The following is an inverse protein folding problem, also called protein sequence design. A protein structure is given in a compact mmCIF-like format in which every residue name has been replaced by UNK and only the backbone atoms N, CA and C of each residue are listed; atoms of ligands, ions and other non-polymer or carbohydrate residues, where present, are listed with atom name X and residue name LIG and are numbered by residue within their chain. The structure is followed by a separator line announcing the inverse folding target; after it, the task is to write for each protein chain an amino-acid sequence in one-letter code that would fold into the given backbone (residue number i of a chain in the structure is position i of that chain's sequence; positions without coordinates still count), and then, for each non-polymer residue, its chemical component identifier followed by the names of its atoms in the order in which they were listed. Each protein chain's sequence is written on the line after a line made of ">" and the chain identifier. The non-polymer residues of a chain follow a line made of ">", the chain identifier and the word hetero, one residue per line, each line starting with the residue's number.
data_IF_218851298204
#
_entry.id   IF_218851298204
#
_cell.length_a   1.000
_cell.length_b   1.000
_cell.length_c   1.000
_cell.angle_alpha   90.00
_cell.angle_beta   90.00
_cell.angle_gamma   90.00
#
_symmetry.space_group_name_H-M   'P 1'
#
loop_
_entity.id
_entity.type
_entity.pdbx_description
1 polymer ?
#
# COMPACT_ATOMS: atom_id res chain seq x y z
N UNK A 1 -8.25 -38.13 -88.52
CA UNK A 1 -8.22 -38.47 -86.96
C UNK A 1 -7.05 -37.84 -85.75
N UNK A 2 -5.71 -37.85 -86.29
CA UNK A 2 -4.69 -37.65 -85.43
C UNK A 2 -4.78 -36.37 -85.74
N UNK A 3 -4.53 -35.25 -87.12
CA UNK A 3 -4.25 -33.71 -86.81
C UNK A 3 -5.58 -33.28 -87.01
N UNK A 4 -6.76 -33.98 -86.64
CA UNK A 4 -7.47 -32.97 -86.10
C UNK A 4 -7.70 -33.24 -84.25
N UNK A 5 -7.36 -34.05 -83.74
CA UNK A 5 -7.15 -33.81 -82.72
C UNK A 5 -5.62 -33.48 -82.31
N UNK A 6 -4.68 -33.30 -82.92
CA UNK A 6 -3.64 -32.14 -82.13
C UNK A 6 -4.02 -30.52 -82.49
N UNK A 7 -4.77 -30.14 -83.37
CA UNK A 7 -5.38 -29.01 -83.56
C UNK A 7 -5.85 -28.67 -82.48
N UNK A 8 -6.90 -29.76 -82.22
CA UNK A 8 -7.80 -29.28 -80.30
C UNK A 8 -6.76 -29.41 -79.46
N UNK A 9 -6.00 -29.95 -78.95
CA UNK A 9 -4.91 -29.49 -78.21
C UNK A 9 -4.28 -28.52 -77.66
N UNK A 10 -3.57 -27.71 -79.62
CA UNK A 10 -2.70 -26.77 -79.70
C UNK A 10 -4.08 -25.85 -79.12
N UNK A 11 -5.27 -25.80 -79.70
CA UNK A 11 -6.31 -24.66 -79.89
C UNK A 11 -6.19 -24.99 -77.78
N UNK A 12 -6.84 -25.52 -77.00
CA UNK A 12 -7.17 -25.52 -75.65
C UNK A 12 -5.95 -25.35 -75.24
N UNK A 13 -4.68 -25.92 -75.21
CA UNK A 13 -3.07 -25.09 -74.62
C UNK A 13 -3.03 -23.56 -75.20
N UNK A 14 -3.89 -23.19 -75.93
CA UNK A 14 -4.05 -22.01 -75.90
C UNK A 14 -4.55 -20.74 -75.65
N UNK A 15 -5.88 -21.32 -75.53
CA UNK A 15 -6.90 -21.39 -74.46
C UNK A 15 -6.47 -21.23 -73.11
N UNK A 16 -5.39 -22.05 -72.48
CA UNK A 16 -5.42 -22.01 -71.58
C UNK A 16 -3.80 -21.04 -70.85
N UNK A 17 -2.96 -21.10 -71.48
CA UNK A 17 -2.17 -19.30 -72.08
C UNK A 17 -2.79 -18.32 -71.79
N UNK A 18 -4.08 -18.22 -72.34
CA UNK A 18 -4.52 -16.45 -72.17
C UNK A 18 -5.23 -16.78 -70.70
N UNK A 19 -6.13 -17.72 -70.19
CA UNK A 19 -6.28 -17.61 -68.93
C UNK A 19 -5.42 -17.01 -67.81
N UNK A 20 -3.91 -17.91 -68.13
CA UNK A 20 -2.87 -17.33 -67.40
C UNK A 20 -2.15 -16.05 -67.52
N UNK A 21 -2.78 -14.96 -68.24
CA UNK A 21 -2.31 -13.76 -68.81
C UNK A 21 -3.43 -13.18 -67.99
N UNK A 22 -4.83 -13.44 -67.61
CA UNK A 22 -5.66 -12.86 -66.43
C UNK A 22 -5.60 -13.00 -65.02
N UNK A 23 -4.77 -13.71 -64.79
CA UNK A 23 -4.13 -14.03 -63.31
C UNK A 23 -3.14 -12.93 -63.19
N UNK A 24 -3.14 -11.80 -63.92
CA UNK A 24 -1.75 -11.02 -63.37
C UNK A 24 -1.89 -10.70 -61.76
N UNK A 25 -1.00 -11.20 -60.99
CA UNK A 25 -1.16 -10.62 -60.13
C UNK A 25 -0.61 -9.03 -59.60
N UNK A 26 -1.69 -8.67 -58.64
CA UNK A 26 -1.60 -7.28 -58.23
C UNK A 26 -0.70 -6.67 -58.18
N UNK A 27 0.58 -7.59 -57.12
CA UNK A 27 1.36 -6.99 -56.90
C UNK A 27 2.78 -6.53 -57.88
N UNK A 28 2.30 -6.69 -59.08
CA UNK A 28 3.09 -6.45 -60.44
C UNK A 28 2.48 -4.68 -60.48
N UNK A 29 1.34 -4.24 -60.61
CA UNK A 29 0.79 -2.87 -60.91
C UNK A 29 1.53 -1.92 -60.24
N UNK A 30 2.39 -0.78 -60.55
CA UNK A 30 2.64 0.28 -60.06
C UNK A 30 2.47 1.39 -60.23
N UNK A 31 2.37 2.37 -59.32
CA UNK A 31 1.71 3.70 -59.25
C UNK A 31 2.47 4.39 -58.52
N UNK A 32 2.39 6.12 -59.26
CA UNK A 32 2.90 6.98 -58.05
C UNK A 32 2.46 8.29 -57.99
N UNK A 33 1.91 7.76 -56.75
CA UNK A 33 0.92 8.81 -56.11
C UNK A 33 1.55 9.86 -54.98
N UNK A 34 1.27 11.41 -55.22
CA UNK A 34 1.71 11.99 -54.23
C UNK A 34 0.25 12.78 -53.52
N UNK A 35 0.57 12.01 -52.25
CA UNK A 35 -1.28 12.59 -51.69
C UNK A 35 -0.73 13.30 -50.19
N UNK A 36 -0.82 14.57 -49.88
CA UNK A 36 -0.49 15.57 -48.93
C UNK A 36 -1.63 15.78 -47.64
N UNK A 37 -1.84 15.55 -46.79
CA UNK A 37 -2.50 16.41 -46.10
C UNK A 37 -4.86 15.24 -46.47
N UNK A 38 -4.36 14.33 -46.60
CA UNK A 38 -5.60 13.73 -47.04
C UNK A 38 -6.33 12.73 -45.91
N UNK A 39 -7.32 13.32 -46.26
CA UNK A 39 -8.08 12.20 -44.64
C UNK A 39 -8.02 10.53 -45.20
N UNK A 40 -7.70 10.11 -44.03
CA UNK A 40 -6.89 8.16 -44.27
C UNK A 40 -8.43 7.80 -45.61
N UNK A 41 -9.95 7.85 -45.04
CA UNK A 41 -10.63 7.14 -45.92
C UNK A 41 -10.56 7.83 -47.35
N UNK A 42 -10.29 8.98 -47.71
CA UNK A 42 -9.64 9.47 -49.40
C UNK A 42 -8.59 8.44 -50.05
N UNK A 43 -7.35 8.37 -49.09
CA UNK A 43 -6.05 7.68 -49.31
C UNK A 43 -7.06 6.24 -49.69
N UNK A 44 -7.29 5.66 -48.94
CA UNK A 44 -7.92 4.02 -49.02
C UNK A 44 -9.03 3.87 -50.42
N UNK A 45 -10.13 4.48 -50.35
CA UNK A 45 -10.45 5.17 -52.03
C UNK A 45 -9.98 5.28 -52.76
N UNK A 46 -8.84 5.91 -53.28
CA UNK A 46 -7.51 6.29 -54.15
C UNK A 46 -6.53 4.92 -54.29
N UNK A 47 -6.80 4.11 -53.36
CA UNK A 47 -5.97 3.22 -53.30
C UNK A 47 -6.76 2.12 -53.99
N UNK A 48 -8.14 1.92 -53.37
CA UNK A 48 -8.82 0.80 -54.07
C UNK A 48 -9.39 0.91 -55.39
N UNK A 49 -9.74 2.01 -55.90
CA UNK A 49 -9.58 2.10 -57.23
C UNK A 49 -8.64 1.82 -58.43
N UNK A 50 -7.41 2.24 -57.82
CA UNK A 50 -6.01 2.21 -58.36
C UNK A 50 -6.33 0.48 -58.55
N UNK A 51 -5.65 0.39 -57.85
CA UNK A 51 -5.38 -1.44 -57.36
C UNK A 51 -6.09 -2.41 -57.45
N UNK A 52 -7.63 -2.45 -57.61
CA UNK A 52 -9.01 -2.97 -57.54
C UNK A 52 -9.01 -4.12 -56.10
N UNK A 53 -8.62 -2.91 -55.33
CA UNK A 53 -8.74 -4.50 -53.73
C UNK A 53 -9.70 -3.31 -52.80
N UNK A 54 -10.04 -4.53 -51.94
CA UNK A 54 -11.83 -3.91 -51.07
C UNK A 54 -10.83 -3.76 -49.52
N UNK A 55 -10.66 -3.00 -48.71
CA UNK A 55 -10.83 -2.16 -47.36
C UNK A 55 -11.42 -2.67 -46.81
N UNK A 56 -11.52 -3.37 -45.39
CA UNK A 56 -12.07 -3.92 -44.61
C UNK A 56 -11.56 -3.42 -42.83
N UNK A 57 -12.43 -2.28 -42.11
CA UNK A 57 -11.56 -2.28 -40.57
C UNK A 57 -12.65 -1.73 -40.47
N UNK A 58 -12.49 -1.66 -38.75
CA UNK A 58 -13.42 -1.25 -37.92
C UNK A 58 -13.12 0.24 -37.71
N UNK A 59 -14.32 0.99 -37.67
CA UNK A 59 -14.64 2.32 -37.39
C UNK A 59 -14.22 3.20 -36.70
N UNK A 60 -14.45 2.29 -35.32
CA UNK A 60 -13.98 2.92 -34.18
C UNK A 60 -12.37 2.78 -34.12
N UNK A 61 -11.82 1.84 -34.41
CA UNK A 61 -10.37 1.76 -34.48
C UNK A 61 -9.19 2.93 -35.39
N UNK A 62 -9.68 3.09 -36.30
CA UNK A 62 -9.23 3.81 -37.33
C UNK A 62 -9.25 5.06 -37.37
N UNK A 63 -10.41 5.61 -37.26
CA UNK A 63 -10.86 6.99 -37.12
C UNK A 63 -10.62 7.65 -38.36
N UNK A 64 -11.38 7.05 -39.46
CA UNK A 64 -11.49 7.70 -41.15
C UNK A 64 -11.07 9.06 -41.24
N UNK A 65 -10.88 10.24 -40.18
CA UNK A 65 -10.78 11.19 -41.09
C UNK A 65 -9.53 11.69 -40.47
N UNK A 66 -8.79 11.07 -39.83
CA UNK A 66 -7.48 11.09 -39.49
C UNK A 66 -6.77 11.79 -40.73
N UNK A 67 -5.48 13.08 -40.39
CA UNK A 67 -5.11 12.95 -41.97
C UNK A 67 -3.68 12.38 -41.92
N UNK A 68 -3.27 11.97 -43.08
CA UNK A 68 -1.97 11.03 -43.22
C UNK A 68 -1.41 11.71 -44.54
N UNK A 69 -0.15 11.72 -44.78
CA UNK A 69 0.59 11.94 -45.29
C UNK A 69 1.34 11.19 -46.23
N UNK A 70 1.01 10.76 -47.58
CA UNK A 70 2.04 10.09 -48.32
C UNK A 70 2.44 9.89 -49.55
N UNK A 71 3.72 9.87 -50.04
CA UNK A 71 4.39 10.26 -50.64
C UNK A 71 4.72 8.52 -51.05
N UNK A 72 4.60 7.84 -52.58
CA UNK A 72 4.49 7.16 -52.88
C UNK A 72 5.03 7.17 -54.70
N UNK A 73 5.96 6.78 -55.01
CA UNK A 73 7.09 6.69 -56.46
C UNK A 73 6.92 5.59 -57.03
N UNK A 74 5.85 5.06 -57.95
CA UNK A 74 6.07 3.73 -58.91
C UNK A 74 6.21 2.50 -58.21
N UNK A 75 4.91 2.58 -57.04
CA UNK A 75 5.55 1.22 -56.43
C UNK A 75 4.08 0.20 -56.41
N UNK A 76 4.29 -0.63 -55.55
CA UNK A 76 2.90 -1.97 -55.69
C UNK A 76 2.62 -2.15 -54.27
N UNK A 77 1.78 -2.30 -54.82
CA UNK A 77 0.26 -2.53 -53.47
C UNK A 77 1.22 -2.76 -52.14
N UNK A 78 1.52 -3.70 -52.10
CA UNK A 78 2.33 -4.36 -51.11
C UNK A 78 3.39 -2.92 -50.19
N UNK A 79 3.91 -2.37 -51.29
CA UNK A 79 4.89 -1.17 -50.94
C UNK A 79 4.03 0.18 -50.20
N UNK A 80 3.37 0.28 -50.87
CA UNK A 80 1.94 1.31 -50.75
C UNK A 80 1.33 1.10 -49.03
N UNK A 81 1.29 -0.12 -49.08
CA UNK A 81 0.49 -0.31 -48.07
C UNK A 81 1.47 -0.77 -46.80
N UNK A 82 2.51 -0.92 -46.76
CA UNK A 82 3.79 -0.92 -46.05
C UNK A 82 4.15 0.81 -45.23
N UNK A 83 4.20 1.12 -46.53
CA UNK A 83 4.04 2.68 -46.16
C UNK A 83 3.03 3.36 -45.50
N UNK A 84 2.12 3.26 -45.63
CA UNK A 84 0.82 3.75 -45.33
C UNK A 84 0.53 3.07 -43.70
N UNK A 85 1.09 1.99 -43.28
CA UNK A 85 0.97 1.47 -42.63
C UNK A 85 1.76 1.99 -41.27
N UNK A 86 2.63 2.32 -41.53
CA UNK A 86 3.88 2.84 -41.05
C UNK A 86 3.77 4.36 -40.70
N UNK A 87 3.04 5.15 -41.57
CA UNK A 87 2.87 6.41 -41.66
C UNK A 87 0.98 6.71 -40.59
N UNK A 88 0.70 5.23 -40.90
CA UNK A 88 -0.81 5.91 -39.55
C UNK A 88 -0.97 5.13 -38.72
N UNK A 89 0.45 4.18 -38.39
CA UNK A 89 0.63 3.74 -37.24
C UNK A 89 -0.56 2.12 -37.31
N UNK A 90 -0.93 1.55 -38.16
CA UNK A 90 -1.58 0.37 -38.62
C UNK A 90 -0.71 -1.11 -39.59
N UNK A 91 -1.67 -2.12 -39.02
CA UNK A 91 -1.20 -3.22 -39.21
C UNK A 91 -2.04 -3.98 -40.80
N UNK A 92 -1.46 -4.06 -42.25
CA UNK A 92 -2.54 -4.40 -42.67
C UNK A 92 -2.08 -6.45 -42.72
N UNK A 93 -3.07 -6.94 -43.17
CA UNK A 93 -3.34 -8.58 -43.68
C UNK A 93 -4.49 -8.76 -44.89
N UNK A 94 -3.77 -9.99 -45.57
CA UNK A 94 -4.40 -9.51 -46.90
C UNK A 94 -5.18 -11.25 -46.75
N UNK A 95 -6.42 -11.03 -46.81
CA UNK A 95 -7.40 -12.32 -46.85
C UNK A 95 -8.31 -12.19 -48.28
N UNK A 96 -7.80 -12.97 -48.90
CA UNK A 96 -8.11 -13.33 -50.50
C UNK A 96 -8.45 -11.78 -51.24
N UNK A 97 -9.38 -11.61 -51.33
CA UNK A 97 -9.83 -10.13 -52.22
C UNK A 97 -9.63 -8.90 -51.41
N UNK A 98 -9.92 -9.06 -50.44
CA UNK A 98 -9.54 -8.19 -48.87
C UNK A 98 -8.35 -7.49 -48.20
N UNK A 99 -8.49 -6.29 -48.01
CA UNK A 99 -7.54 -5.92 -47.02
C UNK A 99 -7.67 -5.57 -46.30
N UNK A 100 -7.50 -6.35 -44.44
CA UNK A 100 -7.80 -5.78 -43.17
C UNK A 100 -6.83 -5.01 -42.76
N UNK A 101 -7.62 -3.44 -42.30
CA UNK A 101 -6.75 -2.67 -41.84
C UNK A 101 -7.12 -3.16 -40.16
N UNK A 102 -5.83 -2.93 -39.55
CA UNK A 102 -6.12 -3.14 -37.55
C UNK A 102 -5.20 -1.99 -37.50
N UNK A 103 -5.43 -1.18 -36.09
CA UNK A 103 -3.54 -0.79 -35.72
C UNK A 103 -2.77 -1.52 -35.06
N UNK A 104 -2.08 -1.10 -35.49
CA UNK A 104 -0.78 -2.03 -34.90
C UNK A 104 -1.01 -2.10 -33.75
N UNK A 105 -0.58 -3.55 -32.95
CA UNK A 105 -0.47 -3.85 -31.91
C UNK A 105 0.45 -2.35 -31.28
N UNK A 106 0.47 -1.57 -30.42
CA UNK A 106 1.33 -0.75 -29.40
C UNK A 106 2.54 -1.53 -29.53
N UNK A 107 3.99 -1.65 -30.19
CA UNK A 107 4.92 -2.63 -30.26
C UNK A 107 5.62 -2.60 -29.13
N UNK A 108 6.47 -3.29 -28.99
CA UNK A 108 7.29 -3.29 -27.58
C UNK A 108 7.17 -1.83 -27.18
N UNK A 109 6.23 -1.28 -26.38
CA UNK A 109 5.85 -0.21 -25.12
C UNK A 109 7.53 -0.62 -25.13
N UNK A 110 8.34 0.38 -25.07
CA UNK A 110 9.07 0.82 -24.72
C UNK A 110 8.90 0.74 -23.08
N UNK A 111 8.81 -0.42 -21.76
CA UNK A 111 8.44 -0.54 -20.76
C UNK A 111 8.74 0.39 -20.12
N UNK A 112 7.69 1.81 -19.93
CA UNK A 112 8.14 2.82 -19.87
C UNK A 112 9.67 3.53 -18.86
N UNK A 113 9.98 4.06 -20.19
CA UNK A 113 11.62 3.56 -19.52
C UNK A 113 11.85 4.01 -18.22
N UNK A 114 11.89 3.10 -17.30
CA UNK A 114 12.29 3.70 -16.15
C UNK A 114 13.11 4.93 -16.10
N UNK A 115 13.09 6.40 -15.81
CA UNK A 115 13.50 7.51 -15.83
C UNK A 115 14.04 7.28 -14.46
N UNK A 116 15.39 6.71 -14.27
CA UNK A 116 15.71 6.99 -13.02
C UNK A 116 16.24 8.82 -13.42
N UNK A 117 16.24 9.27 -11.96
CA UNK A 117 17.07 11.04 -11.44
C UNK A 117 17.38 10.75 -10.46
N UNK A 118 18.23 11.77 -9.86
CA UNK A 118 18.68 11.83 -8.61
C UNK A 118 18.55 12.93 -7.73
N UNK A 119 18.42 13.12 -6.77
CA UNK A 119 17.85 13.85 -5.79
C UNK A 119 19.05 14.14 -5.02
N UNK A 120 19.34 15.86 -4.89
CA UNK A 120 20.76 16.04 -4.46
C UNK A 120 20.40 17.43 -3.55
N UNK A 121 20.89 17.53 -2.89
CA UNK A 121 21.20 18.87 -2.25
C UNK A 121 21.76 19.01 -0.77
N UNK A 122 22.07 20.17 -0.41
CA UNK A 122 22.41 20.45 1.06
C UNK A 122 21.62 20.59 2.55
N UNK A 123 21.51 19.99 3.46
CA UNK A 123 20.67 20.60 5.23
C UNK A 123 21.81 21.62 5.84
N UNK A 124 21.37 22.58 5.78
CA UNK A 124 21.73 24.01 6.72
C UNK A 124 20.90 24.18 7.81
N UNK A 125 21.52 24.84 8.61
CA UNK A 125 20.92 25.57 9.72
C UNK A 125 20.37 26.96 9.34
N UNK A 126 18.99 27.11 9.85
CA UNK A 126 18.13 28.36 9.34
C UNK A 126 18.77 29.58 9.65
N UNK A 127 19.49 29.51 11.19
CA UNK A 127 19.82 31.02 11.45
C UNK A 127 21.26 31.38 11.09
N UNK A 128 21.90 30.26 11.81
CA UNK A 128 23.39 30.27 11.63
C UNK A 128 23.65 29.96 10.10
N UNK A 129 23.20 29.37 9.16
CA UNK A 129 23.54 28.87 7.88
C UNK A 129 24.42 28.14 7.51
N UNK A 130 24.89 27.52 8.93
CA UNK A 130 26.06 26.44 8.82
C UNK A 130 25.62 24.95 8.13
N UNK A 131 26.23 24.04 7.63
CA UNK A 131 26.02 23.07 7.31
C UNK A 131 25.30 21.91 8.17
N UNK A 132 24.43 21.27 8.49
CA UNK A 132 24.16 20.62 9.40
C UNK A 132 24.84 19.09 8.41
N UNK A 133 25.72 18.33 9.59
CA UNK A 133 26.03 16.80 8.98
C UNK A 133 25.46 15.70 9.97
N UNK A 134 25.20 14.40 9.55
CA UNK A 134 24.27 13.33 10.18
C UNK A 134 22.87 13.76 9.93
N UNK A 135 22.31 14.89 9.67
CA UNK A 135 20.56 14.59 9.09
C UNK A 135 20.61 13.31 8.43
N UNK A 136 19.27 12.96 8.90
CA UNK A 136 18.42 11.84 8.98
C UNK A 136 17.27 12.39 7.24
N UNK A 137 17.67 11.94 6.43
CA UNK A 137 16.92 12.47 4.78
C UNK A 137 15.90 11.21 4.11
N UNK A 138 14.67 11.14 4.42
CA UNK A 138 13.96 10.26 4.43
C UNK A 138 13.47 10.67 3.38
N UNK A 139 13.34 9.77 2.23
CA UNK A 139 12.61 10.07 0.56
C UNK A 139 11.22 9.11 0.70
N UNK A 140 9.74 9.82 1.02
CA UNK A 140 8.93 8.63 1.05
C UNK A 140 8.05 8.98 0.05
N UNK A 141 7.49 7.74 -0.71
CA UNK A 141 6.54 7.43 -1.22
C UNK A 141 5.50 6.43 -1.03
N UNK A 142 4.47 6.34 -2.08
CA UNK A 142 3.43 5.28 -1.40
C UNK A 142 3.84 3.64 -1.57
N UNK A 143 5.36 3.57 -2.08
CA UNK A 143 5.64 2.22 -2.27
C UNK A 143 6.99 1.66 -1.60
N UNK A 144 7.82 2.70 -1.06
CA UNK A 144 9.50 2.56 -0.72
C UNK A 144 9.86 3.94 -0.10
N UNK A 145 10.12 3.58 1.09
CA UNK A 145 10.84 4.12 2.30
C UNK A 145 12.21 4.14 1.87
N UNK A 146 13.15 5.21 1.54
CA UNK A 146 14.42 5.65 1.30
C UNK A 146 14.80 6.25 2.04
N UNK A 147 16.29 6.20 2.86
CA UNK A 147 17.07 6.88 3.66
C UNK A 147 18.39 7.28 3.38
N UNK A 148 18.83 7.67 3.47
CA UNK A 148 20.20 8.87 3.31
C UNK A 148 20.55 9.68 4.41
N UNK A 149 22.01 9.56 4.91
CA UNK A 149 22.46 11.03 6.07
C UNK A 149 23.28 11.92 5.01
N UNK A 150 23.36 13.30 5.58
CA UNK A 150 24.05 14.16 4.73
C UNK A 150 25.14 13.85 5.35
N UNK A 151 26.37 14.50 4.71
CA UNK A 151 27.52 14.18 4.72
C UNK A 151 28.18 15.32 5.79
N UNK A 152 29.60 15.44 5.80
CA UNK A 152 29.67 16.59 6.91
C UNK A 152 30.00 18.15 6.59
N UNK A 153 29.74 18.02 4.97
CA UNK A 153 29.85 19.89 4.97
C UNK A 153 27.93 19.31 4.22
N UNK A 154 27.62 18.65 4.84
CA UNK A 154 25.54 19.13 4.89
C UNK A 154 25.02 18.42 3.51
N UNK A 155 25.51 18.13 2.69
CA UNK A 155 25.53 17.47 1.53
C UNK A 155 24.31 15.85 1.57
N UNK A 156 23.69 15.93 0.77
CA UNK A 156 22.99 14.41 0.30
C UNK A 156 22.91 14.06 -0.87
N UNK A 157 23.00 12.81 -1.05
CA UNK A 157 22.76 12.44 -2.37
C UNK A 157 21.60 11.10 -2.87
N UNK A 158 20.75 10.78 -3.25
CA UNK A 158 19.33 10.12 -3.43
C UNK A 158 19.55 9.52 -4.98
N UNK A 159 20.19 8.76 -5.27
CA UNK A 159 21.02 8.30 -6.41
C UNK A 159 19.68 6.98 -7.00
N UNK A 160 19.37 7.22 -7.97
CA UNK A 160 18.52 6.01 -8.85
C UNK A 160 16.74 5.85 -8.59
N UNK A 161 16.35 7.08 -8.37
CA UNK A 161 14.90 7.59 -8.00
C UNK A 161 14.09 7.19 -9.31
N UNK A 162 12.49 6.96 -9.31
CA UNK A 162 11.90 6.86 -10.41
C UNK A 162 11.51 8.39 -10.27
N UNK A 163 11.10 8.70 -11.84
CA UNK A 163 10.14 9.93 -12.40
C UNK A 163 8.64 9.82 -10.69
N UNK A 164 8.51 10.61 -10.23
CA UNK A 164 7.26 10.78 -9.46
C UNK A 164 7.19 11.93 -8.24
N UNK A 165 6.33 12.32 -7.69
CA UNK A 165 6.27 13.17 -6.40
C UNK A 165 6.20 12.28 -5.12
N UNK A 166 7.54 12.65 -4.74
CA UNK A 166 8.01 12.52 -3.36
C UNK A 166 7.98 13.53 -2.57
N UNK A 167 7.66 13.25 -0.85
CA UNK A 167 7.41 14.02 0.23
C UNK A 167 8.76 13.58 1.13
N UNK A 168 9.67 14.66 1.08
CA UNK A 168 10.91 14.42 1.85
C UNK A 168 10.53 15.18 3.20
N UNK A 169 11.28 14.12 4.12
CA UNK A 169 11.46 14.42 5.40
C UNK A 169 12.85 14.42 6.19
N UNK A 170 13.21 15.47 6.96
CA UNK A 170 14.70 15.87 7.42
C UNK A 170 14.95 15.94 8.83
N UNK A 171 15.15 14.91 9.73
CA UNK A 171 15.67 15.01 11.33
C UNK A 171 16.97 14.75 11.30
N UNK A 172 17.15 16.05 12.85
CA UNK A 172 18.42 15.72 13.23
C UNK A 172 18.25 16.00 15.00
N UNK A 173 19.06 15.49 15.86
CA UNK A 173 18.78 15.53 16.61
C UNK A 173 19.55 17.18 17.40
N UNK A 174 18.26 17.31 17.90
CA UNK A 174 18.49 19.27 18.15
C UNK A 174 17.51 19.87 17.14
N UNK A 175 17.28 19.40 16.33
CA UNK A 175 16.45 20.25 15.40
C UNK A 175 14.80 19.80 15.07
N UNK A 176 14.14 20.89 15.22
CA UNK A 176 12.53 20.67 14.44
C UNK A 176 12.82 19.65 13.14
N UNK A 177 12.01 18.74 13.27
CA UNK A 177 12.02 17.62 11.58
C UNK A 177 11.09 18.97 10.60
N UNK A 178 11.65 19.27 9.65
CA UNK A 178 11.24 19.16 8.28
C UNK A 178 10.46 18.84 7.21
N UNK A 179 9.88 18.79 6.40
CA UNK A 179 8.78 18.28 5.76
C UNK A 179 8.96 19.09 4.21
N UNK A 180 9.20 18.17 3.05
CA UNK A 180 8.84 19.00 1.96
C UNK A 180 7.81 18.04 1.28
N UNK A 181 6.55 18.48 1.38
CA UNK A 181 5.62 17.33 0.19
C UNK A 181 5.40 18.20 -1.20
N UNK A 182 5.49 16.69 -2.13
CA UNK A 182 5.28 16.95 -3.31
C UNK A 182 6.59 17.71 -4.19
N UNK A 183 7.30 17.11 -3.69
CA UNK A 183 8.81 17.53 -4.99
C UNK A 183 8.81 16.71 -6.16
N UNK A 184 8.78 17.13 -6.85
CA UNK A 184 8.43 16.47 -8.56
C UNK A 184 9.55 16.00 -9.12
N UNK A 185 9.84 15.04 -9.05
CA UNK A 185 11.06 14.20 -9.65
C UNK A 185 10.85 13.99 -11.37
N UNK A 186 11.38 14.97 -12.18
CA UNK A 186 11.32 15.17 -13.81
C UNK A 186 12.00 13.84 -14.63
N UNK A 187 11.89 13.19 -15.52
CA UNK A 187 12.97 12.51 -16.50
C UNK A 187 14.42 13.59 -16.54
N UNK A 188 15.42 13.20 -16.93
CA UNK A 188 16.65 13.54 -17.40
C UNK A 188 16.98 14.75 -16.82
N UNK A 189 16.69 15.18 -15.32
CA UNK A 189 16.93 16.44 -14.56
C UNK A 189 16.96 16.25 -13.37
N UNK A 190 18.54 15.98 -12.92
CA UNK A 190 18.69 16.36 -11.27
C UNK A 190 18.42 17.08 -10.58
N UNK A 191 17.47 16.66 -9.66
CA UNK A 191 17.24 17.99 -8.56
C UNK A 191 17.92 18.11 -7.32
N UNK A 192 18.44 19.57 -7.79
CA UNK A 192 18.86 20.18 -6.11
C UNK A 192 18.00 21.14 -5.00
N UNK A 193 18.31 20.56 -4.24
CA UNK A 193 17.56 21.31 -2.94
C UNK A 193 18.43 21.82 -1.51
N UNK A 194 18.00 23.01 -1.11
CA UNK A 194 18.35 23.55 0.10
C UNK A 194 17.57 23.39 0.89
N UNK A 195 17.66 22.36 2.46
CA UNK A 195 16.65 21.84 3.20
C UNK A 195 17.46 22.50 4.56
N UNK A 196 16.56 23.95 4.83
CA UNK A 196 16.85 24.37 6.40
C UNK A 196 16.26 23.84 7.42
N UNK A 197 16.87 23.65 8.74
CA UNK A 197 16.16 23.17 9.73
C UNK A 197 16.70 24.22 10.85
N UNK A 198 15.49 24.18 11.96
CA UNK A 198 15.33 24.90 12.64
C UNK A 198 15.73 24.57 14.26
N UNK A 199 16.41 25.07 14.75
CA UNK A 199 17.17 24.47 16.26
C UNK A 199 15.74 23.98 17.36
N UNK A 200 15.87 23.04 17.68
CA UNK A 200 14.42 23.00 18.74
C UNK A 200 15.42 23.02 20.24
N UNK A 201 14.95 24.14 20.70
CA UNK A 201 15.08 24.39 22.14
C UNK A 201 14.55 23.13 23.33
N UNK A 202 14.27 21.92 22.87
CA UNK A 202 13.59 21.10 23.64
C UNK A 202 14.62 20.31 24.32
N UNK A 203 14.38 20.12 25.69
CA UNK A 203 15.69 19.43 26.47
C UNK A 203 15.42 18.07 26.29
N UNK A 204 16.23 17.33 25.70
CA UNK A 204 16.30 15.95 25.54
C UNK A 204 15.23 14.65 26.04
N UNK A 205 14.41 14.96 26.30
CA UNK A 205 13.78 13.70 26.81
C UNK A 205 14.55 12.50 26.02
N UNK A 206 15.29 11.55 27.28
CA UNK A 206 16.17 10.42 26.86
C UNK A 206 15.16 9.25 25.90
N UNK A 207 16.17 9.37 24.83
CA UNK A 207 15.50 7.76 23.82
C UNK A 207 15.74 6.91 24.82
N UNK A 208 14.59 5.90 25.36
CA UNK A 208 13.96 4.92 26.17
C UNK A 208 14.29 3.84 24.75
N UNK A 209 15.14 3.73 24.45
CA UNK A 209 15.59 2.10 23.34
C UNK A 209 14.51 1.06 23.79
N UNK A 210 13.42 1.19 24.02
CA UNK A 210 12.15 0.07 24.09
C UNK A 210 12.48 -0.97 23.20
N UNK A 211 13.20 -2.22 23.39
CA UNK A 211 13.36 -3.39 22.14
C UNK A 211 12.13 -3.46 21.92
N UNK A 212 11.62 -4.08 20.88
CA UNK A 212 10.73 -4.20 20.04
C UNK A 212 10.40 -6.29 20.47
N UNK A 213 9.77 -5.74 21.92
CA UNK A 213 9.22 -7.21 22.38
C UNK A 213 7.96 -7.27 21.76
N UNK A 214 8.17 -8.91 21.13
CA UNK A 214 6.51 -9.56 20.77
C UNK A 214 5.53 -8.78 21.49
N UNK A 215 4.47 -7.93 20.85
CA UNK A 215 3.27 -7.37 21.01
C UNK A 215 2.28 -8.65 21.31
N UNK A 216 2.73 -9.82 21.23
CA UNK A 216 1.48 -11.24 21.66
C UNK A 216 2.23 -11.41 23.04
N UNK A 217 3.28 -11.27 23.42
CA UNK A 217 3.69 -11.54 24.38
C UNK A 217 3.72 -10.73 25.86
N UNK A 218 3.18 -11.41 27.01
CA UNK A 218 2.32 -11.14 28.06
C UNK A 218 3.62 -10.51 29.21
N UNK A 219 3.66 -9.27 29.40
CA UNK A 219 4.53 -8.43 29.84
C UNK A 219 5.20 -8.52 31.09
N UNK A 220 4.61 -9.86 31.93
CA UNK A 220 5.49 -11.05 32.68
C UNK A 220 6.29 -12.27 32.01
N UNK A 221 7.59 -11.99 32.45
CA UNK A 221 8.37 -13.02 31.53
C UNK A 221 7.96 -14.66 32.52
N UNK A 222 7.66 -14.64 33.61
CA UNK A 222 6.47 -15.88 34.62
C UNK A 222 5.51 -16.53 33.82
N UNK A 223 4.98 -16.09 32.74
CA UNK A 223 3.77 -16.44 32.64
C UNK A 223 3.64 -17.35 31.33
N UNK A 224 3.33 -18.26 31.16
CA UNK A 224 3.60 -19.29 30.07
C UNK A 224 2.71 -18.92 29.02
N UNK A 225 2.59 -20.01 27.87
CA UNK A 225 1.81 -19.88 26.39
C UNK A 225 0.17 -19.13 26.96
N UNK A 226 -0.33 -19.26 28.01
CA UNK A 226 -1.67 -18.74 28.08
C UNK A 226 -1.88 -17.51 28.22
N UNK A 227 -0.53 -16.80 28.10
CA UNK A 227 -1.22 -15.43 27.97
C UNK A 227 -1.05 -14.18 26.65
N UNK A 228 -1.80 -13.20 26.83
CA UNK A 228 -1.83 -12.54 25.52
C UNK A 228 -1.85 -11.32 25.90
N UNK A 229 -0.68 -10.06 25.54
CA UNK A 229 -0.77 -9.16 25.48
C UNK A 229 -1.46 -8.27 24.24
N UNK A 230 -2.41 -7.25 24.78
CA UNK A 230 -2.81 -5.91 23.49
C UNK A 230 -2.65 -5.17 24.06
N UNK A 231 -2.43 -4.10 22.88
CA UNK A 231 -2.19 -2.67 23.02
C UNK A 231 -3.68 -1.82 22.21
N UNK A 232 -3.65 -0.86 22.32
CA UNK A 232 -4.98 0.45 22.21
C UNK A 232 -4.75 0.73 20.88
N UNK A 233 -3.87 0.37 19.89
CA UNK A 233 -4.27 0.42 18.60
C UNK A 233 -4.45 -1.19 18.18
N UNK A 234 -4.57 -1.84 18.70
CA UNK A 234 -4.95 -3.20 18.45
C UNK A 234 -6.49 -3.14 18.91
N UNK A 235 -6.85 -2.44 19.82
CA UNK A 235 -8.02 -2.84 20.36
C UNK A 235 -8.96 -1.67 19.35
N UNK A 236 -8.62 -0.53 18.82
CA UNK A 236 -9.50 -0.39 17.86
C UNK A 236 -9.50 -0.59 16.35
N UNK A 237 -8.93 -1.90 16.13
CA UNK A 237 -9.10 -2.73 15.16
C UNK A 237 -9.99 -3.71 14.99
N UNK A 238 -10.50 -3.66 16.06
CA UNK A 238 -11.73 -5.17 16.30
C UNK A 238 -12.73 -3.95 16.11
N UNK A 239 -13.80 -4.76 15.32
CA UNK A 239 -15.16 -4.00 14.75
C UNK A 239 -15.96 -3.86 15.77
N UNK A 240 -17.10 -3.62 16.48
CA UNK A 240 -17.54 -3.64 17.48
C UNK A 240 -16.68 -3.65 19.24
N UNK A 241 -15.87 -3.45 19.24
CA UNK A 241 -14.86 -3.38 20.78
C UNK A 241 -15.34 -2.38 21.65
N UNK A 242 -15.82 -1.07 20.77
CA UNK A 242 -16.36 0.29 21.31
C UNK A 242 -14.86 1.05 22.69
N UNK A 243 -13.92 0.85 22.14
CA UNK A 243 -12.64 0.98 22.90
C UNK A 243 -12.76 0.01 24.43
N UNK A 244 -13.56 -0.79 24.41
CA UNK A 244 -13.44 -1.74 25.87
C UNK A 244 -12.39 -2.70 25.46
N UNK A 245 -11.99 -2.95 26.39
CA UNK A 245 -10.76 -4.25 26.74
C UNK A 245 -11.47 -5.42 26.72
N UNK A 246 -12.38 -5.24 27.52
CA UNK A 246 -13.55 -6.64 27.54
C UNK A 246 -13.89 -7.60 26.11
N UNK A 247 -14.32 -6.53 25.57
CA UNK A 247 -15.24 -7.03 24.30
C UNK A 247 -14.03 -7.26 23.21
N UNK A 248 -12.34 -7.02 23.36
CA UNK A 248 -11.44 -7.12 22.68
C UNK A 248 -10.64 -8.72 23.13
N UNK A 249 -11.14 -8.83 24.43
CA UNK A 249 -10.79 -10.58 24.93
C UNK A 249 -11.64 -11.61 24.62
N UNK A 250 -12.79 -11.28 23.75
CA UNK A 250 -13.37 -11.94 23.23
C UNK A 250 -12.84 -12.55 21.18
N UNK A 251 -11.77 -11.62 20.84
CA UNK A 251 -10.66 -12.40 19.82
C UNK A 251 -10.15 -13.40 20.03
N UNK A 252 -9.21 -13.52 21.04
CA UNK A 252 -8.96 -14.90 21.66
C UNK A 252 -9.31 -16.48 22.26
N UNK A 253 -9.02 -16.77 21.58
CA UNK A 253 -8.95 -18.72 21.71
C UNK A 253 -9.75 -19.10 22.46
N UNK A 254 -10.90 -19.98 22.55
CA UNK A 254 -11.31 -20.48 24.04
C UNK A 254 -11.76 -19.14 25.10
N UNK A 255 -11.84 -18.05 24.73
CA UNK A 255 -12.88 -16.84 25.15
C UNK A 255 -13.89 -16.43 24.61
N UNK A 256 -15.35 -16.67 25.46
CA UNK A 256 -16.75 -16.32 24.67
C UNK A 256 -17.23 -15.04 25.69
N UNK A 257 -18.75 -15.28 25.33
CA UNK A 257 -19.81 -14.17 26.01
C UNK A 257 -20.90 -15.32 26.20
N UNK A 258 -21.54 -14.58 27.35
CA UNK A 258 -22.94 -14.91 27.75
C UNK A 258 -23.99 -14.12 26.59
N UNK A 259 -23.75 -13.02 26.42
CA UNK A 259 -24.47 -12.43 25.41
C UNK A 259 -23.75 -11.33 25.13
N UNK A 260 -24.38 -10.73 23.50
CA UNK A 260 -23.72 -9.40 22.35
C UNK A 260 -24.01 -8.44 23.56
N UNK A 261 -25.23 -8.20 24.61
CA UNK A 261 -25.26 -6.71 25.17
C UNK A 261 -25.02 -6.52 26.49
N UNK A 262 -23.91 -7.80 26.71
CA UNK A 262 -22.95 -7.68 28.14
C UNK A 262 -21.45 -7.33 27.32
N UNK A 263 -20.31 -7.20 28.05
CA UNK A 263 -19.02 -7.73 28.22
C UNK A 263 -18.14 -8.60 29.03
N UNK A 264 -19.19 -9.64 29.45
CA UNK A 264 -18.80 -10.87 29.91
C UNK A 264 -17.46 -11.49 29.45
N UNK A 265 -16.95 -11.89 29.93
CA UNK A 265 -15.87 -12.65 29.60
C UNK A 265 -15.53 -14.21 30.45
N UNK A 266 -16.05 -15.25 29.50
CA UNK A 266 -16.19 -17.13 29.96
C UNK A 266 -14.91 -17.30 29.22
N UNK A 267 -13.97 -17.95 30.07
CA UNK A 267 -12.88 -18.42 29.67
C UNK A 267 -12.80 -20.12 29.59
N UNK A 268 -12.74 -21.08 28.43
CA UNK A 268 -12.49 -22.18 28.59
C UNK A 268 -14.02 -22.65 29.36
N UNK A 269 -15.05 -22.41 29.46
CA UNK A 269 -16.59 -22.74 30.23
C UNK A 269 -16.65 -22.34 31.88
N UNK A 270 -15.56 -21.43 31.91
CA UNK A 270 -15.55 -21.05 33.32
C UNK A 270 -16.20 -19.52 33.98
N UNK A 271 -17.05 -19.49 34.65
CA UNK A 271 -17.80 -18.54 35.63
C UNK A 271 -16.80 -17.48 35.04
N UNK A 272 -17.78 -16.00 34.71
CA UNK A 272 -17.20 -14.79 34.29
C UNK A 272 -16.99 -14.17 35.57
N UNK A 273 -17.43 -14.93 36.38
CA UNK A 273 -17.37 -14.13 38.17
C UNK A 273 -15.61 -14.75 38.56
N UNK A 274 -15.07 -15.81 38.19
CA UNK A 274 -13.75 -16.15 38.50
C UNK A 274 -12.48 -14.79 37.83
N UNK A 275 -13.32 -14.24 36.78
CA UNK A 275 -11.99 -13.47 36.46
C UNK A 275 -11.63 -12.26 37.23
N UNK A 276 -10.98 -11.86 37.67
CA UNK A 276 -9.94 -11.07 38.36
C UNK A 276 -9.69 -10.06 37.57
N UNK A 277 -9.91 -8.59 37.72
CA UNK A 277 -9.28 -7.08 36.98
C UNK A 277 -8.50 -6.77 37.80
N UNK A 278 -7.45 -6.42 36.92
CA UNK A 278 -6.34 -5.85 37.40
C UNK A 278 -6.09 -4.22 36.83
N UNK A 279 -5.95 -3.30 37.42
CA UNK A 279 -5.36 -1.94 37.09
C UNK A 279 -4.39 -1.24 37.82
N UNK A 280 -2.93 -1.57 37.18
CA UNK A 280 -1.03 -1.00 37.86
C UNK A 280 -1.33 -1.75 39.18
N UNK A 281 -1.53 -3.41 39.28
CA UNK A 281 -1.16 -4.10 40.06
C UNK A 281 -2.07 -4.16 40.86
N UNK A 282 -3.64 -3.44 41.37
CA UNK A 282 -4.16 -3.31 42.06
C UNK A 282 -5.60 -4.13 41.50
N UNK A 283 -6.20 -4.79 42.69
CA UNK A 283 -7.55 -5.38 41.91
C UNK A 283 -8.48 -4.40 41.85
N UNK A 284 -9.60 -4.53 40.89
CA UNK A 284 -10.58 -3.73 40.85
C UNK A 284 -11.55 -5.32 40.60
N UNK A 285 -12.59 -4.93 41.54
CA UNK A 285 -13.41 -6.03 41.62
C UNK A 285 -14.80 -5.97 40.34
N UNK A 286 -15.05 -4.85 39.83
CA UNK A 286 -16.16 -5.11 38.47
C UNK A 286 -15.85 -3.63 37.98
N UNK A 287 -15.03 -3.46 36.83
CA UNK A 287 -14.52 -2.45 36.16
C UNK A 287 -15.82 -1.99 35.21
N UNK A 288 -16.99 -2.84 35.16
CA UNK A 288 -17.93 -2.15 34.33
C UNK A 288 -18.48 -0.97 34.63
N UNK A 289 -19.27 0.10 33.33
CA UNK A 289 -20.28 0.71 34.04
C UNK A 289 -21.96 0.45 33.70
N UNK A 290 -22.38 0.43 34.36
CA UNK A 290 -23.73 0.01 34.85
C UNK A 290 -23.89 -1.79 35.16
N UNK A 291 -22.81 -1.97 36.11
CA UNK A 291 -22.72 -3.09 36.51
C UNK A 291 -23.67 -3.42 37.78
N UNK A 292 -24.63 -4.33 37.63
CA UNK A 292 -25.22 -5.30 38.74
C UNK A 292 -24.73 -5.60 39.95
N UNK A 293 -25.04 -5.10 41.28
CA UNK A 293 -24.46 -5.85 42.19
C UNK A 293 -23.63 -7.60 42.28
N UNK A 294 -22.86 -8.07 42.70
CA UNK A 294 -22.79 -9.81 41.82
C UNK A 294 -22.50 -10.09 40.34
N UNK A 295 -22.70 -8.99 39.60
CA UNK A 295 -22.18 -9.33 38.03
C UNK A 295 -20.75 -8.93 37.64
N UNK A 296 -20.62 -10.17 36.57
CA UNK A 296 -19.41 -10.01 36.35
C UNK A 296 -18.91 -9.32 35.32
N UNK A 297 -20.08 -8.74 34.57
CA UNK A 297 -19.73 -7.91 33.20
C UNK A 297 -21.00 -6.66 33.27
N UNK A 298 -21.16 -6.03 32.23
CA UNK A 298 -21.52 -4.52 32.33
C UNK A 298 -21.99 -4.39 30.54
N UNK A 299 -22.41 -3.66 30.73
CA UNK A 299 -22.44 -2.85 28.41
C UNK A 299 -21.28 -2.85 28.15
N UNK A 300 -20.31 -1.94 29.13
CA UNK A 300 -19.24 -1.41 28.56
C UNK A 300 -18.16 -1.53 29.92
N UNK A 301 -16.76 -1.53 29.86
CA UNK A 301 -16.01 -1.26 30.96
C UNK A 301 -16.03 0.75 31.13
N UNK A 302 -16.06 0.70 32.41
CA UNK A 302 -15.69 1.78 32.35
C UNK A 302 -14.31 2.17 32.49
N UNK A 303 -13.06 1.08 32.52
CA UNK A 303 -11.75 1.63 31.62
C UNK A 303 -12.25 1.24 30.43
N UNK A 304 -11.55 2.57 29.62
CA UNK A 304 -11.02 2.48 28.22
C UNK A 304 -10.27 1.74 27.79
N UNK A 305 -9.79 1.71 26.61
CA UNK A 305 -8.57 0.73 26.32
C UNK A 305 -7.77 2.55 26.14
N UNK A 306 -8.20 3.65 25.63
CA UNK A 306 -7.53 5.00 25.52
C UNK A 306 -6.66 5.14 27.02
N UNK A 307 -7.32 4.52 28.01
CA UNK A 307 -6.49 5.32 29.18
C UNK A 307 -5.38 3.92 29.92
N UNK A 308 -5.09 2.88 28.64
CA UNK A 308 -4.60 1.78 29.02
C UNK A 308 -3.29 2.49 28.36
N UNK A 309 -2.01 2.07 28.11
CA UNK A 309 -0.83 1.67 27.32
C UNK A 309 -0.42 0.31 26.62
N UNK A 310 -0.81 -0.72 27.28
CA UNK A 310 -1.04 -2.09 27.40
C UNK A 310 -1.82 -2.83 28.12
N UNK A 311 -2.56 -3.97 27.71
CA UNK A 311 -3.26 -4.82 28.92
C UNK A 311 -2.70 -6.48 28.74
N UNK A 312 -2.86 -7.26 29.69
CA UNK A 312 -2.26 -8.32 30.19
C UNK A 312 -3.37 -9.53 30.17
N UNK A 313 -3.54 -10.71 29.08
CA UNK A 313 -4.87 -11.43 29.64
C UNK A 313 -4.57 -12.74 29.52
N UNK A 314 -4.73 -12.93 30.80
CA UNK A 314 -4.20 -14.53 31.32
C UNK A 314 -5.35 -15.43 31.19
N UNK A 315 -5.60 -16.61 30.35
CA UNK A 315 -6.14 -17.54 30.27
C UNK A 315 -5.76 -18.77 31.21
N UNK A 316 -4.82 -18.61 32.17
CA UNK A 316 -4.42 -20.08 32.88
C UNK A 316 -3.12 -20.04 33.16
N UNK A 317 -2.89 -20.58 34.05
CA UNK A 317 -1.09 -20.74 34.84
C UNK A 317 -1.07 -19.47 35.06
N UNK A 318 -1.27 -18.67 36.09
CA UNK A 318 -1.07 -17.75 37.12
C UNK A 318 0.13 -17.77 37.96
N UNK A 319 1.06 -16.45 37.45
CA UNK A 319 2.21 -16.73 38.40
C UNK A 319 1.68 -16.19 40.04
N UNK A 320 2.95 -16.43 40.43
CA UNK A 320 2.82 -15.69 42.21
C UNK A 320 2.43 -14.28 42.20
N UNK A 321 1.37 -14.04 42.78
CA UNK A 321 0.58 -12.77 43.33
C UNK A 321 -1.05 -12.71 42.41
N UNK A 322 -1.15 -14.04 41.86
CA UNK A 322 -3.11 -13.93 41.88
C UNK A 322 -3.37 -15.20 42.67
N UNK A 323 -3.70 -14.72 43.70
CA UNK A 323 -4.53 -15.56 44.67
C UNK A 323 -5.31 -15.61 45.11
N UNK A 324 -6.73 -15.10 44.06
CA UNK A 324 -8.27 -15.48 44.27
C UNK A 324 -9.01 -16.38 43.83
N UNK A 325 -9.23 -17.12 44.88
CA UNK A 325 -10.33 -18.40 45.12
C UNK A 325 -10.98 -18.68 44.07
N UNK A 326 -11.24 -19.58 42.64
CA UNK A 326 -11.71 -19.54 41.99
C UNK A 326 -11.41 -19.26 40.55
N UNK A 327 -9.96 -18.70 39.75
CA UNK A 327 -9.72 -18.17 39.09
C UNK A 327 -10.02 -18.69 37.85
N UNK A 328 -11.18 -18.19 37.33
CA UNK A 328 -10.99 -18.50 35.55
C UNK A 328 -10.19 -17.61 34.47
N UNK A 329 -9.35 -16.59 35.30
CA UNK A 329 -8.31 -15.94 34.67
C UNK A 329 -8.19 -14.34 34.97
N UNK A 330 -7.27 -13.67 34.31
CA UNK A 330 -7.09 -12.67 34.91
C UNK A 330 -7.07 -11.29 33.41
N UNK A 331 -7.38 -10.10 33.75
CA UNK A 331 -7.22 -9.08 33.08
C UNK A 331 -6.27 -8.13 34.07
N UNK A 332 -5.21 -7.77 33.53
CA UNK A 332 -4.26 -6.46 33.87
C UNK A 332 -3.93 -5.70 33.38
N UNK A 333 -4.39 -4.31 33.09
CA UNK A 333 -4.61 -2.90 32.36
C UNK A 333 -3.19 -2.36 33.21
N UNK A 334 -2.73 -1.77 31.93
CA UNK A 334 -1.37 -0.39 32.52
C UNK A 334 -1.89 0.51 31.56
N UNK A 335 -1.49 2.08 32.46
CA UNK A 335 -1.72 2.96 32.30
C UNK A 335 -0.57 3.67 31.62
N UNK A 336 -0.87 4.52 30.82
CA UNK A 336 0.70 5.39 30.30
C UNK A 336 1.32 5.82 30.93
N UNK A 337 2.98 5.72 30.87
CA UNK A 337 4.08 6.11 32.19
C UNK A 337 4.24 5.48 32.73
N UNK A 338 4.00 4.77 34.18
CA UNK A 338 3.82 3.90 34.56
C UNK A 338 4.60 2.23 34.43
N UNK A 339 5.83 2.68 34.12
CA UNK A 339 7.22 1.60 34.11
C UNK A 339 7.10 0.91 35.40
N UNK A 340 6.30 -0.13 35.88
CA UNK A 340 6.91 -1.06 36.95
C UNK A 340 7.40 -2.08 36.58
N UNK A 341 8.54 -1.86 36.65
CA UNK A 341 9.42 -3.07 36.91
C UNK A 341 9.60 -3.51 38.39
N UNK A 342 8.69 -4.53 38.37
CA UNK A 342 8.75 -5.19 39.76
C UNK A 342 10.27 -5.88 40.32
N UNK A 343 10.51 -5.47 40.89
CA UNK A 343 11.91 -6.21 41.96
C UNK A 343 11.61 -5.86 43.83
N UNK A 344 11.02 -6.98 44.05
CA UNK A 344 11.75 -6.84 45.23
C UNK A 344 11.63 -6.15 46.85
N UNK A 345 10.48 -6.61 47.35
CA UNK A 345 10.63 -6.42 49.11
C UNK A 345 11.59 -5.03 49.75
N UNK A 346 10.17 -4.49 50.35
CA UNK A 346 11.22 -3.27 51.07
C UNK A 346 11.31 -2.29 50.47
N UNK A 347 10.80 -1.06 50.38
CA UNK A 347 10.88 0.14 50.02
C UNK A 347 9.98 0.95 49.43
N UNK A 348 9.65 2.03 50.02
CA UNK A 348 8.29 3.22 49.85
C UNK A 348 8.87 3.35 48.20
N UNK A 349 7.88 3.30 47.60
CA UNK A 349 8.62 4.33 46.12
C UNK A 349 7.66 5.50 45.77
N UNK A 350 7.25 6.40 46.06
CA UNK A 350 6.89 7.39 45.66
C UNK A 350 6.95 7.71 44.04
N UNK A 351 5.62 7.90 43.36
CA UNK A 351 5.43 8.12 41.86
C UNK A 351 5.09 8.92 41.67
N UNK A 352 5.53 10.33 40.76
CA UNK A 352 4.96 11.48 40.62
C UNK A 352 4.00 11.27 39.55
N UNK A 353 2.51 12.17 40.06
CA UNK A 353 1.71 12.11 39.19
C UNK A 353 1.50 13.15 38.49
N UNK A 354 1.58 12.92 37.23
CA UNK A 354 1.91 13.95 36.14
C UNK A 354 0.28 14.62 35.92
N UNK A 355 -0.04 15.85 35.75
CA UNK A 355 -1.32 16.38 36.00
C UNK A 355 -2.45 15.91 35.10
N UNK A 356 -3.19 15.75 35.72
CA UNK A 356 -4.89 15.25 35.06
C UNK A 356 -5.75 15.03 35.96
N UNK A 357 -5.76 15.94 36.96
CA UNK A 357 -6.69 15.65 38.21
C UNK A 357 -8.11 14.96 37.94
N UNK A 358 -8.59 13.93 38.21
CA UNK A 358 -9.71 13.48 38.51
C UNK A 358 -10.04 13.43 39.98
N UNK A 359 -10.92 13.42 40.95
CA UNK A 359 -11.25 13.03 41.96
C UNK A 359 -12.67 11.79 42.04
N UNK A 360 -11.91 10.13 42.45
CA UNK A 360 -12.79 9.24 42.75
C UNK A 360 -13.14 9.15 43.70
N UNK A 361 -14.56 10.15 43.95
CA UNK A 361 -15.66 9.89 45.55
C UNK A 361 -16.10 9.04 45.76
N UNK A 362 -16.04 7.63 45.59
CA UNK A 362 -16.97 6.20 45.48
C UNK A 362 -16.43 5.95 47.24
N UNK A 363 -17.38 5.51 47.83
CA UNK A 363 -16.97 5.11 49.34
C UNK A 363 -16.32 3.54 49.19
N UNK A 364 -15.07 3.76 49.93
CA UNK A 364 -14.33 2.17 50.08
C UNK A 364 -15.21 1.77 51.47
N UNK A 365 -16.14 0.61 51.62
CA UNK A 365 -16.42 -0.10 52.62
C UNK A 365 -15.41 -1.16 52.74
N UNK A 366 -14.71 -0.95 53.62
CA UNK A 366 -13.81 -1.59 54.57
C UNK A 366 -14.66 -2.86 55.10
N UNK A 367 -14.58 -3.83 54.85
CA UNK A 367 -14.78 -5.02 55.43
C UNK A 367 -13.88 -5.86 56.55
N UNK A 368 -13.61 -4.92 57.47
CA UNK A 368 -12.65 -5.88 58.45
C UNK A 368 -13.04 -7.66 58.81
N UNK A 369 -12.52 -8.42 58.09
CA UNK A 369 -12.31 -9.73 58.85
C UNK A 369 -11.70 -10.02 59.99
N UNK A 370 -12.39 -10.03 61.05
CA UNK A 370 -11.48 -10.60 62.10
C UNK A 370 -10.92 -11.91 62.25
N UNK A 371 -10.14 -12.15 62.62
CA UNK A 371 -9.53 -13.66 62.98
C UNK A 371 -9.88 -13.72 64.33
N UNK A 372 -10.53 -14.95 64.89
CA UNK A 372 -10.51 -15.02 66.14
C UNK A 372 -9.54 -17.00 66.05
N UNK A 373 -9.28 -17.03 66.86
CA UNK A 373 -8.16 -18.03 67.57
C UNK A 373 -8.33 -19.23 67.79
#
# INVERSE_FOLDING_TARGET
>A
MKKTLIKIIIFLSLLLLVQLSFAQDQNRQKASIIMQDRTLSKILEEIKEKYNVNFSFNNNELQPGRKVSLVVNNENLKQVLDKLCIAANLTWQKVGKHIILKSAPAGPRQSPAISISTIRGQVIDRDSKVPISGALIELIDETVLRTVSSELNGDFSIRKQLVGRYTIRVSQQGFLQAQLPGVLLTAGKDIVLTIELTESSRTVKEVLITRSRDNQKAGNELVGVSARAFSVEETSRYAASLSDPARMALSFAGVSNNNDLNNDIVIRGNSPKGLQWRLEGIEINNPNHFGEEGSSGGGVSMISANMLDRSDFLTGAFPEGFTAPGLAGVVEGRAPGTGFTGVGIGGVVTGAVGGGGLSLVGSVGFSSGGVSS
#
